data_IF_861987332632
#
_entry.id   IF_861987332632
#
_cell.length_a   1.000
_cell.length_b   1.000
_cell.length_c   1.000
_cell.angle_alpha   90.00
_cell.angle_beta   90.00
_cell.angle_gamma   90.00
#
_symmetry.space_group_name_H-M   'P 1'
#
loop_
_entity.id
_entity.type
_entity.pdbx_description
1 polymer ?
#
# COMPACT_ATOMS: atom_id res chain seq x y z
N UNK A 1 8.15 -20.35 -20.95
CA UNK A 1 6.82 -20.19 -20.63
C UNK A 1 7.26 -19.73 -19.10
N UNK A 2 6.74 -18.72 -18.56
CA UNK A 2 6.81 -18.72 -17.16
C UNK A 2 5.86 -19.12 -15.89
N UNK A 3 5.88 -19.71 -15.02
CA UNK A 3 4.77 -20.14 -14.43
C UNK A 3 4.73 -19.03 -13.45
N UNK A 4 3.13 -18.66 -13.85
CA UNK A 4 2.30 -17.23 -13.64
C UNK A 4 1.55 -17.76 -11.92
N UNK A 5 2.81 -18.74 -11.25
CA UNK A 5 1.40 -19.28 -10.12
C UNK A 5 1.65 -18.53 -8.69
N UNK A 6 2.49 -17.85 -8.80
CA UNK A 6 3.06 -16.84 -7.36
C UNK A 6 2.84 -15.49 -8.33
N UNK A 7 1.15 -14.58 -7.47
CA UNK A 7 0.81 -13.53 -7.69
C UNK A 7 1.68 -12.70 -7.85
N UNK A 8 1.38 -11.50 -8.81
CA UNK A 8 2.48 -10.20 -8.89
C UNK A 8 2.79 -9.91 -7.09
N UNK A 9 3.87 -9.44 -7.07
CA UNK A 9 4.17 -8.64 -5.85
C UNK A 9 2.91 -7.51 -5.28
N UNK A 10 2.24 -7.04 -5.82
CA UNK A 10 1.28 -6.49 -5.40
C UNK A 10 0.06 -7.04 -5.05
N UNK A 11 0.11 -8.27 -5.26
CA UNK A 11 -1.02 -9.27 -4.74
C UNK A 11 -0.72 -9.86 -3.30
N UNK A 12 0.51 -9.38 -2.64
CA UNK A 12 1.02 -10.02 -1.47
C UNK A 12 0.38 -8.44 -0.25
N UNK A 13 -0.29 -7.47 -0.99
CA UNK A 13 -0.73 -6.44 0.00
C UNK A 13 -2.51 -6.95 0.83
N UNK A 14 -2.32 -7.87 1.07
CA UNK A 14 -3.61 -8.59 1.15
C UNK A 14 -4.26 -7.43 2.44
N UNK A 15 -5.58 -7.64 2.70
CA UNK A 15 -6.37 -6.71 3.79
C UNK A 15 -5.52 -6.64 4.92
N UNK A 16 -5.17 -7.64 5.77
CA UNK A 16 -4.31 -7.83 7.05
C UNK A 16 -2.94 -6.53 6.69
N UNK A 17 -2.21 -6.23 5.66
CA UNK A 17 -1.23 -5.36 5.56
C UNK A 17 -2.06 -3.68 5.19
N UNK A 18 -3.01 -3.74 4.67
CA UNK A 18 -3.66 -2.81 4.56
C UNK A 18 -4.07 -2.22 5.82
N UNK A 19 -4.78 -3.09 6.30
CA UNK A 19 -5.30 -2.37 7.68
C UNK A 19 -3.87 -2.12 8.85
N UNK A 20 -2.71 -2.85 8.93
CA UNK A 20 -1.60 -2.31 9.68
C UNK A 20 -1.35 -0.84 9.12
N UNK A 21 -0.74 -0.80 7.51
CA UNK A 21 -0.25 0.33 7.15
C UNK A 21 -0.98 1.45 7.65
N UNK A 22 -3.06 1.18 6.89
CA UNK A 22 -3.55 2.10 7.97
C UNK A 22 -3.54 2.67 9.10
N UNK A 23 -3.71 1.86 9.91
CA UNK A 23 -3.17 2.32 11.29
C UNK A 23 -2.04 3.03 11.95
N UNK A 24 -1.09 2.31 11.01
CA UNK A 24 0.12 2.68 11.19
C UNK A 24 0.03 4.80 10.81
N UNK A 25 -0.27 5.16 9.43
CA UNK A 25 -0.87 6.45 8.77
C UNK A 25 -1.38 7.10 9.39
N UNK A 26 -2.54 6.40 10.11
CA UNK A 26 -3.73 6.96 11.11
C UNK A 26 -2.99 8.01 12.44
N UNK A 27 -1.78 6.95 13.03
CA UNK A 27 -1.10 7.32 14.03
C UNK A 27 -0.17 8.18 13.90
N UNK A 28 0.50 8.40 12.60
CA UNK A 28 1.43 9.24 12.15
C UNK A 28 0.68 10.51 11.59
N UNK A 29 -0.80 10.71 11.45
CA UNK A 29 -0.97 12.03 10.88
C UNK A 29 -1.90 12.77 12.35
N UNK A 30 -2.31 11.78 13.24
CA UNK A 30 -2.77 11.91 14.90
C UNK A 30 -1.70 12.97 15.22
N UNK A 31 -0.30 12.97 15.36
CA UNK A 31 1.02 13.10 15.86
C UNK A 31 1.56 14.36 14.61
N UNK A 32 1.12 14.17 13.85
CA UNK A 32 1.63 15.67 12.46
C UNK A 32 0.73 16.06 12.05
N UNK A 33 0.27 17.41 13.38
CA UNK A 33 -0.62 18.26 12.66
C UNK A 33 -0.50 18.79 10.92
N UNK A 34 0.38 19.24 11.23
CA UNK A 34 0.91 20.09 9.61
C UNK A 34 0.65 18.92 8.35
N UNK A 35 0.83 17.27 8.60
CA UNK A 35 0.08 16.43 7.83
C UNK A 35 -0.98 15.96 7.72
N UNK A 36 -1.86 15.87 8.56
CA UNK A 36 -3.07 16.09 8.81
C UNK A 36 -3.58 17.00 8.21
N UNK A 37 -3.24 17.97 7.58
CA UNK A 37 -4.53 18.58 6.57
C UNK A 37 -4.15 18.46 5.22
N UNK A 38 -3.58 16.91 4.91
CA UNK A 38 -2.92 16.82 3.17
C UNK A 38 -4.26 15.44 3.20
N UNK A 39 -4.55 15.25 1.74
CA UNK A 39 -4.68 13.77 1.34
C UNK A 39 -4.00 12.83 2.14
N UNK A 40 -4.55 11.53 2.80
CA UNK A 40 -3.13 10.37 2.87
C UNK A 40 -4.05 9.04 1.11
N UNK A 41 -3.02 8.66 0.59
CA UNK A 41 -3.23 7.83 -0.45
C UNK A 41 -2.32 6.71 -0.40
N UNK A 42 -2.84 5.48 0.01
CA UNK A 42 -1.57 4.22 -0.29
C UNK A 42 -1.41 3.71 -1.77
N UNK A 43 0.07 3.95 -2.06
CA UNK A 43 0.41 3.76 -2.98
C UNK A 43 1.21 2.07 -2.97
N UNK A 44 1.10 1.50 -3.97
CA UNK A 44 2.02 -0.24 -4.04
C UNK A 44 2.66 -0.13 -5.16
N UNK A 45 4.26 -0.35 -5.23
CA UNK A 45 5.32 -0.32 -6.07
C UNK A 45 5.50 -1.48 -5.99
N UNK A 46 5.12 -2.43 -6.87
CA UNK A 46 5.61 -3.89 -7.36
C UNK A 46 6.92 -3.83 -7.67
N UNK A 47 7.75 -4.64 -7.27
CA UNK A 47 9.37 -4.82 -8.17
C UNK A 47 8.85 -6.64 -8.35
N UNK A 48 9.28 -6.27 -9.62
CA UNK A 48 9.43 -7.97 -10.11
C UNK A 48 10.58 -8.39 -10.87
N UNK A 49 11.07 -9.63 -10.85
CA UNK A 49 12.20 -10.55 -10.81
C UNK A 49 13.10 -9.18 -12.24
N UNK A 50 14.01 -8.92 -12.70
CA UNK A 50 14.79 -8.33 -13.72
C UNK A 50 14.49 -6.67 -13.48
N UNK A 51 13.96 -6.45 -12.26
CA UNK A 51 13.98 -4.57 -12.41
C UNK A 51 12.45 -4.10 -13.01
N UNK A 52 11.48 -4.83 -13.07
CA UNK A 52 10.12 -4.45 -14.25
C UNK A 52 9.72 -3.63 -12.63
N UNK A 53 9.36 -2.65 -12.34
CA UNK A 53 8.48 -1.93 -11.72
C UNK A 53 7.11 -1.41 -12.27
N UNK A 54 6.05 -1.70 -11.24
CA UNK A 54 4.69 -1.98 -11.43
C UNK A 54 4.41 -0.93 -10.24
N UNK A 55 3.81 0.22 -10.40
CA UNK A 55 3.46 1.13 -9.79
C UNK A 55 1.71 1.45 -9.92
N UNK A 56 0.99 1.22 -8.56
CA UNK A 56 -0.38 1.05 -8.49
C UNK A 56 -0.69 2.21 -7.36
N UNK A 57 -1.11 3.61 -8.16
CA UNK A 57 -1.55 4.50 -7.06
C UNK A 57 -2.83 4.53 -6.49
N UNK A 58 -2.96 4.94 -6.01
CA UNK A 58 -4.07 4.86 -4.71
C UNK A 58 -4.68 2.94 -4.91
N UNK A 59 -4.00 2.32 -4.13
CA UNK A 59 -3.88 1.08 -4.42
C UNK A 59 -5.49 0.17 -3.28
N UNK A 60 -5.29 0.90 -2.32
CA UNK A 60 -6.60 0.60 -1.61
C UNK A 60 -7.07 1.77 -0.44
N UNK A 61 -7.87 2.01 -0.23
CA UNK A 61 -8.27 2.88 0.99
C UNK A 61 -8.46 1.99 2.27
N UNK A 62 -8.54 3.03 2.93
CA UNK A 62 -8.39 2.61 5.06
C UNK A 62 -9.93 2.65 5.49
N UNK A 63 -10.20 2.70 5.83
CA UNK A 63 -11.77 3.05 7.33
C UNK A 63 -11.26 1.89 8.25
N UNK A 64 -11.20 3.16 9.07
CA UNK A 64 -10.87 2.27 10.92
C UNK A 64 -12.63 2.19 10.89
N UNK A 65 -12.69 0.54 11.83
CA UNK A 65 -14.19 0.23 12.22
C UNK A 65 -14.21 1.22 13.48
#
# INVERSE_FOLDING_TARGET
RRRSDFGDGADSVDRRKQDRLGRAALHFLQTHPAAARHPARFDVVAVAQGGRIRWIKDAFHFQPD
#
